data_IF_138613587324
#
_entry.id   IF_138613587324
#
_cell.length_a   1.000
_cell.length_b   1.000
_cell.length_c   1.000
_cell.angle_alpha   90.00
_cell.angle_beta   90.00
_cell.angle_gamma   90.00
#
_symmetry.space_group_name_H-M   'P 1'
#
loop_
_entity.id
_entity.type
_entity.pdbx_description
1 polymer ?
#
# COMPACT_ATOMS: atom_id res chain seq x y z
N UNK A 1 -27.85 -22.29 36.11
CA UNK A 1 -26.85 -21.10 35.49
C UNK A 1 -25.21 -21.94 36.28
N UNK A 2 -25.02 -22.55 34.90
CA UNK A 2 -23.61 -23.48 35.37
C UNK A 2 -22.27 -22.27 35.25
N UNK A 3 -22.03 -22.59 36.73
CA UNK A 3 -20.74 -21.58 36.60
C UNK A 3 -19.67 -22.43 36.01
N UNK A 4 -18.91 -21.95 34.76
CA UNK A 4 -17.99 -21.95 33.77
C UNK A 4 -16.32 -22.16 35.11
N UNK A 5 -16.36 -23.66 35.60
CA UNK A 5 -14.98 -23.85 36.58
C UNK A 5 -13.98 -23.68 35.64
N UNK A 6 -13.05 -22.62 35.58
CA UNK A 6 -11.91 -22.05 34.84
C UNK A 6 -10.99 -23.55 35.28
N UNK A 7 -10.95 -24.25 33.97
CA UNK A 7 -9.47 -25.06 34.21
C UNK A 7 -8.02 -24.11 34.27
N UNK A 8 -7.17 -24.40 35.32
CA UNK A 8 -6.22 -23.88 35.47
C UNK A 8 -4.97 -24.19 34.61
N UNK A 9 -5.82 -25.11 33.65
CA UNK A 9 -4.27 -25.98 32.54
C UNK A 9 -5.15 -25.38 31.44
N UNK A 10 -5.44 -24.13 31.33
CA UNK A 10 -6.18 -23.41 29.62
C UNK A 10 -6.65 -24.16 28.58
N UNK A 11 -6.59 -23.47 27.47
CA UNK A 11 -7.78 -23.91 26.80
C UNK A 11 -7.02 -24.49 25.32
N UNK A 12 -7.19 -25.32 24.67
CA UNK A 12 -6.86 -26.11 23.59
C UNK A 12 -7.10 -24.82 22.73
N UNK A 13 -5.58 -24.95 21.88
CA UNK A 13 -5.73 -23.39 20.95
C UNK A 13 -6.81 -23.58 19.72
N UNK A 14 -6.34 -25.00 19.25
CA UNK A 14 -7.89 -25.08 17.81
C UNK A 14 -9.03 -24.99 18.19
N UNK A 15 -9.53 -24.93 19.53
CA UNK A 15 -10.69 -24.29 19.52
C UNK A 15 -10.92 -23.24 19.76
N UNK A 16 -9.46 -22.32 20.76
CA UNK A 16 -9.91 -21.01 20.56
C UNK A 16 -9.90 -20.65 18.92
N UNK A 17 -8.93 -21.15 18.56
CA UNK A 17 -9.20 -20.65 16.46
C UNK A 17 -10.64 -20.70 16.58
N UNK A 18 -11.34 -22.04 16.43
CA UNK A 18 -12.19 -22.39 16.20
C UNK A 18 -13.47 -21.14 16.38
N UNK A 19 -13.37 -21.06 17.74
CA UNK A 19 -14.29 -19.94 18.40
C UNK A 19 -14.29 -18.51 17.86
N UNK A 20 -12.95 -17.86 17.54
CA UNK A 20 -12.38 -16.35 17.13
C UNK A 20 -13.07 -16.85 15.44
N UNK A 21 -12.56 -17.98 14.47
CA UNK A 21 -13.50 -18.17 13.24
C UNK A 21 -14.58 -17.39 13.44
N UNK A 22 -15.75 -18.69 14.72
CA UNK A 22 -17.26 -17.76 14.38
C UNK A 22 -17.11 -16.41 14.78
N UNK A 23 -16.48 -15.78 15.47
CA UNK A 23 -16.87 -14.28 16.03
C UNK A 23 -16.20 -13.25 14.85
N UNK A 24 -15.42 -13.76 13.69
CA UNK A 24 -15.61 -12.87 13.28
C UNK A 24 -15.49 -13.39 11.28
N UNK A 25 -17.14 -13.86 11.66
CA UNK A 25 -18.11 -14.45 10.54
C UNK A 25 -18.08 -13.41 9.40
N UNK A 26 -18.32 -11.93 9.67
CA UNK A 26 -18.46 -10.84 8.65
C UNK A 26 -17.04 -10.27 8.14
N UNK A 27 -16.26 -10.63 8.40
CA UNK A 27 -14.87 -10.16 7.99
C UNK A 27 -14.39 -11.44 6.16
N UNK A 28 -14.47 -11.07 5.26
CA UNK A 28 -14.05 -11.76 4.22
C UNK A 28 -13.05 -13.05 4.66
N UNK A 29 -12.33 -13.21 5.41
CA UNK A 29 -11.45 -14.48 5.22
C UNK A 29 -10.98 -14.73 6.84
N UNK A 30 -12.99 -15.26 7.43
CA UNK A 30 -13.03 -15.52 8.99
C UNK A 30 -11.37 -16.28 9.88
N UNK A 31 -11.23 -17.67 8.77
CA UNK A 31 -10.56 -18.42 9.51
C UNK A 31 -8.96 -18.18 9.36
N UNK A 32 -8.51 -17.14 8.25
CA UNK A 32 -7.19 -16.82 8.05
C UNK A 32 -6.71 -15.28 9.15
N UNK A 33 -7.63 -14.72 9.15
CA UNK A 33 -7.40 -13.67 9.98
C UNK A 33 -7.54 -13.90 11.47
N UNK A 34 -8.23 -15.05 11.99
CA UNK A 34 -8.19 -15.67 13.35
C UNK A 34 -6.98 -15.89 13.44
N UNK A 35 -6.57 -17.25 12.48
CA UNK A 35 -4.94 -17.19 12.69
C UNK A 35 -3.77 -16.54 12.62
N UNK A 36 -3.62 -15.60 11.43
CA UNK A 36 -2.67 -14.41 11.42
C UNK A 36 -3.19 -13.72 12.86
N UNK A 37 -4.14 -13.59 13.36
CA UNK A 37 -4.16 -12.26 14.70
C UNK A 37 -3.39 -13.73 15.50
N UNK A 38 -3.15 -14.93 16.05
CA UNK A 38 -3.22 -15.64 17.16
C UNK A 38 -1.62 -15.91 16.67
N UNK A 39 -0.94 -16.13 15.12
CA UNK A 39 0.55 -16.17 15.10
C UNK A 39 1.03 -14.69 15.44
N UNK A 40 0.83 -13.76 15.24
CA UNK A 40 1.22 -12.20 15.19
C UNK A 40 1.57 -12.15 16.78
N UNK A 41 0.36 -12.82 17.69
CA UNK A 41 0.24 -12.21 19.28
C UNK A 41 1.12 -13.61 20.10
N UNK A 42 1.15 -15.10 19.46
CA UNK A 42 1.84 -15.81 20.09
C UNK A 42 3.25 -16.45 19.55
N UNK A 43 3.39 -16.23 18.22
CA UNK A 43 4.71 -16.98 17.27
C UNK A 43 5.01 -16.23 16.07
N UNK A 44 5.22 -14.99 16.86
CA UNK A 44 6.54 -13.68 16.18
C UNK A 44 5.61 -13.66 14.66
N UNK A 45 4.71 -13.77 14.60
CA UNK A 45 3.60 -13.60 12.79
C UNK A 45 3.80 -15.09 12.35
N UNK A 46 4.13 -15.87 12.62
CA UNK A 46 4.44 -17.66 11.65
C UNK A 46 3.22 -18.51 11.86
N UNK A 47 2.45 -17.91 10.82
CA UNK A 47 1.53 -19.09 10.40
C UNK A 47 1.86 -20.63 10.75
N UNK A 48 2.81 -20.99 9.72
CA UNK A 48 3.18 -22.37 9.81
C UNK A 48 3.50 -22.90 11.30
N UNK A 49 4.37 -22.18 12.50
CA UNK A 49 4.50 -22.62 13.96
C UNK A 49 3.13 -22.41 14.38
N UNK A 50 2.34 -21.59 14.16
CA UNK A 50 0.43 -21.47 14.89
C UNK A 50 0.08 -22.65 14.44
N UNK A 51 -0.02 -23.17 13.27
CA UNK A 51 -0.82 -24.39 12.96
C UNK A 51 0.03 -25.56 13.19
N UNK A 52 1.30 -25.44 13.14
CA UNK A 52 1.65 -26.94 13.62
C UNK A 52 1.38 -27.38 15.35
N UNK A 53 1.71 -25.89 16.24
CA UNK A 53 1.17 -26.25 17.54
C UNK A 53 -0.23 -26.32 17.85
N UNK A 54 -1.48 -25.95 16.73
CA UNK A 54 -2.10 -26.62 17.01
C UNK A 54 -3.03 -28.00 16.87
N UNK A 55 -2.00 -28.18 16.05
CA UNK A 55 -1.90 -29.59 15.21
C UNK A 55 -1.50 -31.02 16.56
N UNK A 56 -0.61 -30.06 17.47
CA UNK A 56 0.19 -30.60 18.40
C UNK A 56 -0.76 -30.71 19.62
N UNK A 57 -2.05 -29.75 19.72
CA UNK A 57 -2.68 -30.14 21.12
C UNK A 57 -2.01 -29.05 21.79
N UNK A 58 -1.32 -27.61 21.50
CA UNK A 58 -0.59 -27.05 22.31
C UNK A 58 -2.35 -26.09 22.77
N UNK A 59 -1.54 -25.72 24.77
CA UNK A 59 -2.62 -25.04 25.22
C UNK A 59 -2.47 -23.58 25.89
N UNK A 60 -3.34 -22.93 25.59
CA UNK A 60 -2.90 -21.74 25.97
C UNK A 60 -3.86 -21.13 27.62
N UNK A 61 -2.65 -20.62 27.86
CA UNK A 61 -3.02 -19.53 29.31
C UNK A 61 -4.14 -19.17 29.32
N UNK A 62 -5.16 -18.51 30.69
CA UNK A 62 -6.43 -17.71 30.63
C UNK A 62 -6.09 -16.41 30.00
N UNK A 63 -4.39 -16.39 30.55
CA UNK A 63 -3.95 -14.64 30.09
C UNK A 63 -3.96 -14.36 28.34
N UNK A 64 -3.30 -15.27 27.72
CA UNK A 64 -3.09 -15.57 26.54
C UNK A 64 -4.22 -15.45 25.78
N UNK A 65 -5.55 -16.17 26.55
CA UNK A 65 -6.37 -16.22 25.69
C UNK A 65 -7.51 -15.15 25.82
N UNK A 66 -7.35 -14.32 26.97
CA UNK A 66 -7.98 -12.65 27.06
C UNK A 66 -7.37 -11.68 25.85
N UNK A 67 -5.78 -12.08 25.79
CA UNK A 67 -4.75 -11.05 24.89
C UNK A 67 -5.58 -10.90 23.36
N UNK A 68 -5.58 -12.28 23.31
CA UNK A 68 -6.21 -13.01 21.94
C UNK A 68 -7.47 -12.55 21.33
N UNK A 69 -8.74 -13.13 21.90
CA UNK A 69 -9.92 -12.27 22.44
C UNK A 69 -9.90 -11.20 22.08
N UNK A 70 -9.36 -10.34 22.32
CA UNK A 70 -9.03 -8.40 22.42
C UNK A 70 -8.55 -8.23 21.37
N UNK A 71 -7.79 -8.79 20.66
CA UNK A 71 -7.57 -8.92 18.92
C UNK A 71 -8.59 -9.07 17.83
N UNK A 72 -8.78 -10.30 18.22
CA UNK A 72 -9.87 -10.65 17.78
C UNK A 72 -11.86 -10.11 17.85
N UNK A 73 -11.79 -9.42 18.83
CA UNK A 73 -12.99 -7.96 18.66
C UNK A 73 -12.46 -7.20 18.12
N UNK A 74 -10.93 -6.38 18.23
CA UNK A 74 -11.17 -5.05 17.11
C UNK A 74 -11.19 -5.61 15.86
N UNK A 75 -10.78 -7.08 15.42
CA UNK A 75 -11.47 -7.47 13.79
C UNK A 75 -12.65 -7.86 13.21
N UNK A 76 -13.40 -8.18 14.19
CA UNK A 76 -14.96 -7.89 14.47
C UNK A 76 -15.69 -6.82 14.27
N UNK A 77 -15.05 -5.53 15.17
CA UNK A 77 -15.22 -4.42 14.83
C UNK A 77 -14.79 -3.68 13.41
N UNK A 78 -14.27 -4.60 12.28
CA UNK A 78 -13.79 -4.24 10.97
C UNK A 78 -12.36 -3.37 11.05
N UNK A 79 -11.73 -3.06 12.32
CA UNK A 79 -10.41 -2.46 11.85
C UNK A 79 -9.72 -3.21 11.33
N UNK A 80 -8.74 -2.84 10.48
CA UNK A 80 -8.10 -3.49 9.54
C UNK A 80 -6.89 -4.71 9.79
N UNK A 81 -6.71 -5.95 9.93
CA UNK A 81 -5.91 -6.97 10.36
C UNK A 81 -4.52 -6.36 10.13
N UNK A 82 -3.75 -5.69 9.29
CA UNK A 82 -2.82 -4.67 9.26
C UNK A 82 -2.58 -3.65 10.39
N UNK A 83 -3.80 -2.91 10.66
CA UNK A 83 -3.41 -1.69 12.31
C UNK A 83 -3.47 -2.91 12.65
N UNK A 84 -3.92 -3.85 13.26
CA UNK A 84 -3.91 -4.49 14.58
C UNK A 84 -2.52 -5.33 14.33
N UNK A 85 -2.19 -5.47 13.66
CA UNK A 85 -0.70 -6.40 13.49
C UNK A 85 0.66 -5.60 13.67
N UNK A 86 0.45 -4.43 12.93
CA UNK A 86 0.68 -3.57 12.90
C UNK A 86 2.03 -3.65 11.42
N UNK A 87 1.09 -4.50 11.13
CA UNK A 87 2.15 -4.54 9.64
C UNK A 87 1.56 -5.13 8.38
N UNK A 88 1.92 -5.03 7.01
CA UNK A 88 1.36 -5.43 6.07
C UNK A 88 2.61 -5.91 4.77
N UNK A 89 1.84 -7.26 4.36
CA UNK A 89 2.86 -7.60 3.52
C UNK A 89 2.69 -6.49 2.28
N UNK A 90 3.43 -5.92 1.07
CA UNK A 90 3.66 -5.71 -0.12
C UNK A 90 4.93 -5.95 -0.34
N UNK A 91 4.57 -6.48 -2.36
CA UNK A 91 5.44 -7.29 -3.06
C UNK A 91 6.16 -8.09 -2.63
N UNK A 92 7.22 -8.28 -2.07
CA UNK A 92 8.39 -9.33 -1.57
C UNK A 92 8.47 -8.45 -0.03
N UNK A 93 8.13 -7.63 1.15
CA UNK A 93 8.25 -7.35 1.82
C UNK A 93 7.35 -7.20 2.26
N UNK A 94 7.81 -6.83 3.96
CA UNK A 94 6.70 -6.55 5.32
C UNK A 94 7.05 -4.90 5.57
N UNK A 95 5.99 -4.48 5.33
CA UNK A 95 5.68 -2.69 6.09
C UNK A 95 5.16 -2.63 7.31
N UNK A 96 6.07 -1.77 7.84
CA UNK A 96 5.38 -1.14 8.95
C UNK A 96 3.85 -0.47 8.52
N UNK A 97 2.33 -0.28 8.53
CA UNK A 97 1.70 0.45 9.44
C UNK A 97 0.77 0.46 10.35
N UNK A 98 -0.32 1.46 10.50
CA UNK A 98 -1.33 1.28 11.71
C UNK A 98 -2.13 2.77 11.37
N UNK A 99 -3.07 3.18 12.50
CA UNK A 99 -3.85 4.06 12.70
C UNK A 99 -3.13 5.38 11.95
N UNK A 100 -3.96 5.93 10.93
CA UNK A 100 -3.43 6.82 10.28
C UNK A 100 -2.85 7.07 9.20
N UNK A 101 -2.39 5.47 8.23
CA UNK A 101 -1.57 6.06 7.16
C UNK A 101 -2.55 4.49 6.19
N UNK A 102 -2.85 4.83 5.29
CA UNK A 102 -3.68 3.72 4.10
C UNK A 102 -2.49 2.76 4.37
N UNK A 103 -3.54 1.63 3.90
CA UNK A 103 -2.77 0.24 4.41
C UNK A 103 -2.40 -0.54 2.68
N UNK A 104 -1.68 -0.35 2.15
CA UNK A 104 -1.40 -0.99 1.01
C UNK A 104 -2.06 -2.07 0.48
N UNK A 105 -2.52 -1.78 -0.82
CA UNK A 105 -3.34 -2.59 -1.38
C UNK A 105 -2.13 -4.18 -2.61
N UNK A 106 -2.80 -5.30 -2.65
CA UNK A 106 -2.35 -5.74 -3.49
C UNK A 106 -2.71 -4.93 -4.97
N UNK A 107 -3.40 -4.08 -5.43
CA UNK A 107 -3.48 -4.20 -7.08
C UNK A 107 -2.41 -3.17 -7.20
N UNK A 108 -1.89 -2.36 -6.16
CA UNK A 108 -0.60 -1.05 -6.19
C UNK A 108 0.81 -2.27 -6.73
N UNK A 109 0.60 -3.49 -6.14
CA UNK A 109 1.75 -4.23 -6.98
C UNK A 109 2.04 -4.26 -8.12
N UNK A 110 1.12 -4.45 -9.11
CA UNK A 110 0.95 -4.10 -10.70
C UNK A 110 1.58 -2.74 -10.88
N UNK A 111 1.42 -2.14 -10.12
CA UNK A 111 2.28 -0.85 -10.81
C UNK A 111 3.72 -0.29 -10.51
N UNK A 112 4.31 -1.19 -9.07
CA UNK A 112 5.39 -1.77 -9.25
C UNK A 112 6.41 -2.79 -10.04
N UNK A 113 5.17 -3.87 -10.57
CA UNK A 113 5.77 -4.79 -11.46
C UNK A 113 6.22 -4.16 -12.72
N UNK A 114 5.14 -3.36 -13.43
CA UNK A 114 5.36 -2.43 -14.40
C UNK A 114 6.51 -1.26 -14.45
N UNK A 115 6.33 -0.46 -13.33
CA UNK A 115 7.48 0.33 -13.33
C UNK A 115 9.16 -0.19 -13.63
N UNK A 116 8.97 -1.61 -12.96
CA UNK A 116 10.16 -2.10 -12.73
C UNK A 116 10.72 -2.65 -14.21
N UNK A 117 9.74 -3.19 -14.82
CA UNK A 117 9.75 -3.33 -16.40
C UNK A 117 10.72 -2.24 -17.39
N UNK A 118 10.50 -1.29 -17.26
CA UNK A 118 10.64 -0.35 -17.73
C UNK A 118 12.31 0.66 -17.43
N UNK A 119 12.08 0.41 -15.89
CA UNK A 119 12.94 1.04 -14.80
C UNK A 119 14.64 0.28 -15.22
N UNK A 120 14.25 -1.28 -15.51
CA UNK A 120 15.32 -2.62 -15.42
C UNK A 120 16.12 -2.41 -16.66
N UNK A 121 15.41 -1.95 -18.19
CA UNK A 121 15.35 -2.45 -19.27
C UNK A 121 16.35 -0.52 -18.99
N UNK A 122 15.70 0.55 -18.59
CA UNK A 122 16.79 1.65 -18.63
C UNK A 122 18.36 1.44 -17.66
N UNK A 123 18.36 0.90 -16.66
CA UNK A 123 19.38 0.58 -15.96
C UNK A 123 20.20 -0.33 -16.75
N UNK A 124 20.48 -1.31 -17.93
CA UNK A 124 21.15 -1.78 -18.37
C UNK A 124 21.55 -1.11 -19.45
N UNK A 125 20.72 0.51 -19.55
CA UNK A 125 21.46 1.38 -21.07
C UNK A 125 21.99 2.57 -20.25
N UNK A 126 21.92 2.77 -18.80
CA UNK A 126 22.06 4.33 -18.57
C UNK A 126 23.59 4.23 -18.17
N UNK A 127 23.99 5.46 -18.15
CA UNK A 127 25.23 5.84 -17.96
C UNK A 127 25.34 6.70 -16.51
N UNK A 128 24.35 6.43 -15.90
CA UNK A 128 24.10 7.08 -14.69
C UNK A 128 23.18 6.39 -13.77
N UNK A 129 23.39 6.84 -12.35
CA UNK A 129 22.44 6.23 -11.21
C UNK A 129 20.70 7.11 -11.91
N UNK A 130 19.89 5.72 -11.75
CA UNK A 130 18.26 6.14 -12.65
C UNK A 130 17.75 6.84 -10.90
N UNK A 131 16.80 7.86 -11.24
CA UNK A 131 16.19 8.74 -10.12
C UNK A 131 14.49 8.40 -10.38
N UNK A 132 13.91 8.11 -9.34
CA UNK A 132 12.28 7.36 -9.15
C UNK A 132 12.10 8.39 -8.01
N UNK A 133 10.61 8.56 -8.26
CA UNK A 133 10.10 9.68 -7.20
C UNK A 133 8.33 8.84 -7.16
N UNK A 134 8.51 8.39 -5.93
CA UNK A 134 6.93 8.05 -5.44
C UNK A 134 6.13 9.16 -4.84
N UNK A 135 5.52 9.98 -5.35
CA UNK A 135 4.40 10.21 -4.78
C UNK A 135 3.12 10.46 -4.18
N UNK A 136 2.88 11.03 -3.26
CA UNK A 136 1.67 10.24 -2.30
C UNK A 136 2.12 9.29 -1.74
N UNK A 137 3.33 8.77 -1.00
CA UNK A 137 3.83 7.71 -0.80
C UNK A 137 3.10 7.06 0.72
N UNK A 138 2.14 7.66 1.51
CA UNK A 138 1.88 6.86 2.47
C UNK A 138 2.74 6.29 3.19
N UNK A 139 2.62 4.57 3.29
CA UNK A 139 3.63 4.47 4.17
C UNK A 139 4.97 4.15 3.48
N UNK A 140 5.08 4.32 2.25
CA UNK A 140 6.03 4.14 1.69
C UNK A 140 6.45 3.06 0.49
N UNK A 141 5.64 2.14 0.52
CA UNK A 141 4.93 0.74 -0.12
C UNK A 141 5.80 0.65 -2.07
N UNK A 142 5.44 1.72 -2.40
CA UNK A 142 5.94 1.79 -3.81
C UNK A 142 7.20 1.98 -3.85
N UNK A 143 8.12 3.10 -3.21
CA UNK A 143 9.37 3.46 -2.76
C UNK A 143 10.32 2.46 -2.39
N UNK A 144 9.80 1.43 -1.41
CA UNK A 144 10.55 0.78 -0.59
C UNK A 144 10.62 -0.60 -1.45
N UNK A 145 9.13 -1.04 -2.65
CA UNK A 145 9.60 -2.16 -3.23
C UNK A 145 10.67 -2.00 -4.56
N UNK A 146 10.28 -0.48 -5.54
CA UNK A 146 11.23 0.32 -5.89
C UNK A 146 12.70 -0.12 -5.28
N UNK A 147 12.99 0.44 -4.29
CA UNK A 147 14.58 0.36 -3.80
C UNK A 147 14.99 -0.94 -3.70
N UNK A 148 14.29 -1.70 -3.16
CA UNK A 148 14.40 -3.29 -2.70
C UNK A 148 14.79 -3.94 -4.29
N UNK A 149 14.11 -3.98 -5.17
CA UNK A 149 14.23 -4.35 -6.68
C UNK A 149 15.94 -3.81 -7.25
N UNK A 150 15.69 -2.46 -7.21
CA UNK A 150 16.72 -1.71 -7.92
C UNK A 150 17.85 -0.66 -6.56
N UNK A 151 18.07 -1.37 -5.77
CA UNK A 151 18.95 -1.00 -4.99
C UNK A 151 19.64 0.08 -4.63
N UNK A 152 20.68 0.24 -6.42
CA UNK A 152 21.73 1.47 -7.15
C UNK A 152 20.99 2.48 -7.48
N UNK A 153 19.43 2.33 -7.66
CA UNK A 153 18.29 3.91 -7.89
C UNK A 153 18.44 4.74 -6.86
N UNK A 154 18.52 6.08 -6.94
CA UNK A 154 18.19 7.03 -6.19
C UNK A 154 16.72 7.04 -5.82
N UNK A 155 16.18 6.86 -4.69
CA UNK A 155 14.38 6.80 -5.05
C UNK A 155 14.04 8.03 -4.34
N UNK A 156 13.44 8.93 -3.99
CA UNK A 156 12.33 9.65 -3.50
C UNK A 156 11.16 9.66 -3.04
N UNK A 157 10.34 10.20 -1.83
CA UNK A 157 9.63 9.96 -1.50
C UNK A 157 8.69 10.76 -0.97
N UNK A 158 7.46 11.39 -0.93
CA UNK A 158 6.85 12.33 -0.70
C UNK A 158 5.33 12.24 0.06
N UNK A 159 5.49 12.66 1.03
CA UNK A 159 4.44 12.19 1.90
C UNK A 159 3.91 13.20 2.64
N UNK A 160 2.34 13.62 2.45
CA UNK A 160 1.68 15.24 3.17
C UNK A 160 2.05 14.51 4.72
N UNK A 161 0.95 13.48 5.37
CA UNK A 161 0.62 13.21 6.10
C UNK A 161 1.68 13.09 7.64
N UNK A 162 1.01 13.92 8.56
CA UNK A 162 2.42 14.17 9.87
C UNK A 162 2.23 12.21 10.34
N UNK A 163 0.64 11.89 10.11
CA UNK A 163 0.64 10.51 10.52
C UNK A 163 1.17 9.57 9.70
N UNK A 164 1.05 9.27 8.74
CA UNK A 164 1.80 8.41 8.23
C UNK A 164 3.52 8.56 7.74
N UNK A 165 3.83 9.74 8.08
CA UNK A 165 5.12 9.85 8.14
C UNK A 165 5.88 8.87 8.93
N UNK A 166 5.68 8.75 10.68
CA UNK A 166 6.56 7.28 11.02
C UNK A 166 6.90 5.83 10.43
N UNK A 167 5.37 5.87 9.62
CA UNK A 167 5.68 4.46 8.82
C UNK A 167 6.17 4.54 7.86
N UNK A 168 6.43 5.94 6.78
CA UNK A 168 7.12 6.18 5.97
C UNK A 168 8.59 5.00 6.52
N UNK A 169 9.03 6.63 7.47
CA UNK A 169 10.50 6.47 7.14
C UNK A 169 10.79 4.74 7.95
N UNK A 170 9.87 4.54 8.83
CA UNK A 170 10.61 3.10 9.58
C UNK A 170 10.29 2.18 8.33
N UNK A 171 9.78 2.53 7.46
CA UNK A 171 9.67 1.41 6.20
C UNK A 171 11.33 1.63 4.81
N UNK A 172 10.89 2.90 4.93
CA UNK A 172 12.08 3.22 4.00
C UNK A 172 13.63 3.94 4.58
N UNK A 173 13.68 4.34 5.46
CA UNK A 173 15.38 4.89 6.16
C UNK A 173 16.48 3.42 5.88
N UNK A 174 15.71 2.41 6.54
CA UNK A 174 16.59 1.26 6.02
C UNK A 174 17.17 0.98 4.39
N UNK A 175 16.32 0.87 3.65
CA UNK A 175 16.30 1.30 2.44
C UNK A 175 17.33 2.17 1.59
N UNK A 176 17.56 3.05 2.62
CA UNK A 176 18.95 4.49 1.98
C UNK A 176 17.59 5.50 1.20
N UNK A 177 16.62 4.90 1.28
CA UNK A 177 15.15 6.14 0.53
C UNK A 177 15.11 7.59 0.82
N UNK A 178 15.40 8.58 0.40
CA UNK A 178 14.75 10.08 0.58
C UNK A 178 13.60 10.11 0.42
N UNK A 179 13.33 10.44 1.92
CA UNK A 179 11.53 10.45 2.68
C UNK A 179 11.80 11.93 2.55
N UNK A 180 10.79 12.68 2.00
CA UNK A 180 10.62 14.19 2.13
C UNK A 180 8.89 14.02 2.90
N UNK A 181 8.83 14.81 3.53
CA UNK A 181 7.70 15.11 4.48
C UNK A 181 7.06 16.58 3.58
N UNK A 182 6.45 16.86 2.94
CA UNK A 182 5.69 17.64 2.08
C UNK A 182 4.63 17.35 1.19
N UNK A 183 3.98 18.49 0.79
CA UNK A 183 3.06 18.24 -0.64
C UNK A 183 4.13 18.63 -1.82
N UNK A 184 3.56 17.00 -2.19
CA UNK A 184 3.90 16.69 -3.56
C UNK A 184 3.57 17.07 -4.85
N UNK A 185 2.54 18.15 -4.92
CA UNK A 185 2.70 18.86 -5.93
C UNK A 185 3.79 20.55 -6.03
N UNK A 186 4.44 20.63 -4.43
CA UNK A 186 5.83 21.47 -4.85
C UNK A 186 6.56 21.07 -3.68
N UNK A 187 7.04 20.23 -3.78
CA UNK A 187 8.15 18.79 -3.23
C UNK A 187 9.07 18.98 -4.13
N UNK A 188 10.64 18.75 -4.06
CA UNK A 188 11.52 18.27 -5.31
C UNK A 188 11.90 18.94 -5.99
N UNK A 189 11.55 20.12 -6.03
CA UNK A 189 11.60 21.62 -7.37
C UNK A 189 12.57 21.59 -7.76
N UNK A 190 13.91 21.14 -7.02
CA UNK A 190 15.29 21.20 -7.26
C UNK A 190 15.63 20.28 -8.27
N UNK A 191 14.83 18.93 -8.44
CA UNK A 191 14.69 17.85 -9.24
C UNK A 191 14.25 17.95 -10.76
N UNK A 192 13.22 19.07 -11.01
CA UNK A 192 12.48 19.32 -12.28
C UNK A 192 13.54 18.72 -13.15
N UNK A 193 12.84 18.01 -14.57
CA UNK A 193 13.39 17.78 -15.47
C UNK A 193 14.98 16.51 -15.53
N UNK A 194 14.69 15.99 -14.29
CA UNK A 194 15.99 15.36 -13.84
C UNK A 194 15.41 13.81 -13.76
N UNK A 195 14.54 13.70 -13.44
CA UNK A 195 14.07 12.30 -12.86
C UNK A 195 13.32 11.19 -14.14
N UNK A 196 14.05 9.93 -13.69
CA UNK A 196 13.66 9.15 -15.11
C UNK A 196 12.35 8.08 -14.92
N UNK A 197 11.89 8.13 -13.74
CA UNK A 197 10.13 7.84 -13.00
C UNK A 197 8.95 8.81 -12.14
N UNK A 198 8.26 8.66 -12.56
CA UNK A 198 7.38 9.31 -11.20
C UNK A 198 6.22 8.06 -10.99
N UNK A 199 6.45 7.48 -9.81
CA UNK A 199 5.47 6.79 -9.57
C UNK A 199 4.19 7.23 -8.60
N UNK A 200 2.55 6.71 -8.63
CA UNK A 200 2.14 7.53 -7.97
C UNK A 200 0.62 6.82 -7.12
N UNK A 201 0.03 6.87 -6.18
CA UNK A 201 -1.29 6.07 -5.75
C UNK A 201 -1.57 7.27 -4.85
N UNK A 202 -2.34 8.18 -5.53
CA UNK A 202 -2.83 9.62 -5.34
C UNK A 202 -4.37 8.83 -4.82
N UNK A 203 -5.13 10.05 -3.72
CA UNK A 203 -6.15 9.95 -3.61
C UNK A 203 -7.27 10.09 -4.94
N UNK A 204 -7.99 9.60 -5.16
CA UNK A 204 -8.89 9.25 -6.33
C UNK A 204 -10.68 9.14 -6.37
N UNK A 205 -11.11 8.95 -4.88
CA UNK A 205 -11.84 8.56 -5.28
C UNK A 205 -13.06 9.98 -5.00
N UNK A 206 -14.23 9.67 -5.28
CA UNK A 206 -15.41 10.93 -5.23
C UNK A 206 -15.70 11.05 -4.62
N UNK A 207 -15.60 12.25 -3.49
CA UNK A 207 -16.50 12.69 -2.78
C UNK A 207 -17.73 11.97 -2.36
N UNK A 208 -18.39 11.69 -3.38
CA UNK A 208 -20.17 11.87 -3.09
C UNK A 208 -20.58 9.99 -2.71
N UNK A 209 -18.51 9.37 -2.94
CA UNK A 209 -18.90 7.91 -3.44
C UNK A 209 -18.12 7.02 -1.95
N UNK A 210 -18.38 6.52 -0.87
CA UNK A 210 -18.10 5.67 -0.64
C UNK A 210 -17.23 4.76 -0.40
N UNK A 211 -16.08 4.26 -0.22
CA UNK A 211 -15.43 2.87 -0.25
C UNK A 211 -16.13 1.53 -0.13
N UNK A 212 -16.27 0.61 -0.69
CA UNK A 212 -16.91 -0.32 -1.03
C UNK A 212 -16.51 -1.44 0.35
N UNK A 213 -14.82 -1.24 0.43
CA UNK A 213 -14.20 -2.01 1.52
C UNK A 213 -14.45 -0.86 2.91
N UNK A 214 -15.26 -1.84 3.47
CA UNK A 214 -16.03 -1.11 5.20
C UNK A 214 -14.39 -0.55 5.80
N UNK A 215 -13.43 -1.60 5.70
CA UNK A 215 -12.19 -1.29 6.61
C UNK A 215 -11.72 0.04 6.12
N UNK A 216 -11.88 0.24 4.43
CA UNK A 216 -11.03 1.42 4.11
C UNK A 216 -11.89 2.59 4.57
N UNK A 217 -13.46 2.38 4.27
CA UNK A 217 -14.16 3.40 4.63
C UNK A 217 -14.49 3.45 6.61
N UNK A 218 -13.78 2.69 7.32
CA UNK A 218 -14.03 3.46 8.24
C UNK A 218 -12.59 3.90 8.83
N UNK A 219 -11.54 3.57 8.44
CA UNK A 219 -10.31 3.71 9.18
C UNK A 219 -9.22 4.15 8.21
N UNK A 220 -9.10 4.13 6.63
CA UNK A 220 -8.27 4.78 6.02
C UNK A 220 -8.21 6.09 6.18
N UNK A 221 -7.56 6.89 5.99
CA UNK A 221 -7.42 8.58 5.80
C UNK A 221 -8.75 8.67 4.89
N UNK A 222 -9.08 10.25 5.26
CA UNK A 222 -10.00 10.50 4.18
C UNK A 222 -8.57 11.51 3.12
N UNK A 223 -7.79 12.17 3.55
CA UNK A 223 -6.98 12.74 2.81
C UNK A 223 -6.18 11.27 1.47
N UNK A 224 -6.10 10.47 2.21
CA UNK A 224 -5.60 9.17 1.15
C UNK A 224 -6.46 8.71 0.15
N UNK A 225 -7.76 8.90 0.22
CA UNK A 225 -8.92 8.20 -0.57
C UNK A 225 -9.41 9.29 -1.56
N UNK A 226 -9.63 10.36 -0.68
CA UNK A 226 -10.74 11.67 -1.88
C UNK A 226 -9.84 12.20 -2.54
N UNK A 227 -10.25 12.11 -3.60
CA UNK A 227 -9.06 12.88 -5.06
C UNK A 227 -9.68 14.59 -5.23
N UNK A 228 -10.43 14.55 -4.39
CA UNK A 228 -11.43 16.19 -4.72
C UNK A 228 -11.82 16.02 -6.40
N UNK A 229 -12.53 17.38 -5.95
CA UNK A 229 -13.81 17.55 -7.06
C UNK A 229 -14.67 16.77 -6.94
N UNK A 230 -15.80 16.62 -8.03
CA UNK A 230 -16.97 16.07 -8.52
C UNK A 230 -16.76 14.44 -8.61
N UNK A 231 -15.57 14.56 -9.61
CA UNK A 231 -15.17 13.36 -10.21
C UNK A 231 -13.74 12.37 -9.58
N UNK A 232 -13.77 12.87 -8.38
CA UNK A 232 -12.20 12.53 -7.49
C UNK A 232 -10.85 12.98 -8.70
N UNK A 233 -10.83 13.73 -9.50
CA UNK A 233 -9.60 13.69 -10.68
C UNK A 233 -9.24 15.23 -10.19
N UNK A 234 -9.13 15.36 -8.98
CA UNK A 234 -8.44 17.09 -8.66
C UNK A 234 -7.01 16.42 -8.29
N UNK A 235 -6.93 15.89 -7.44
CA UNK A 235 -5.51 15.52 -7.37
C UNK A 235 -4.76 14.39 -8.48
N UNK A 236 -5.61 13.74 -9.11
CA UNK A 236 -4.80 12.94 -10.06
C UNK A 236 -4.31 14.01 -11.22
N UNK A 237 -5.02 14.38 -11.81
CA UNK A 237 -4.88 15.88 -12.68
C UNK A 237 -3.44 16.63 -11.73
N UNK A 238 -3.92 17.14 -11.00
CA UNK A 238 -2.30 18.00 -10.10
C UNK A 238 -1.11 17.03 -10.23
N UNK A 239 -0.98 15.65 -9.69
CA UNK A 239 -0.03 14.82 -9.63
C UNK A 239 0.73 14.37 -11.34
N UNK A 240 -0.43 14.55 -12.47
CA UNK A 240 0.13 14.11 -13.56
C UNK A 240 0.66 15.18 -14.07
N UNK A 241 0.28 16.70 -13.58
CA UNK A 241 1.30 17.70 -14.18
C UNK A 241 2.45 17.75 -13.22
N UNK A 242 2.57 17.87 -12.11
CA UNK A 242 3.72 17.75 -11.36
C UNK A 242 4.88 16.84 -11.24
N UNK A 243 4.19 15.67 -11.92
CA UNK A 243 5.17 14.71 -12.61
C UNK A 243 5.71 14.82 -13.87
N UNK A 244 4.95 15.78 -14.89
CA UNK A 244 5.64 15.98 -16.10
C UNK A 244 6.81 17.44 -16.07
N UNK A 245 6.19 17.97 -14.75
CA UNK A 245 7.53 18.59 -14.34
C UNK A 245 8.58 17.95 -13.92
N UNK A 246 8.67 17.25 -13.20
CA UNK A 246 10.07 16.33 -12.46
C UNK A 246 10.45 15.38 -13.44
N UNK A 247 9.66 15.14 -14.44
CA UNK A 247 10.45 13.89 -15.48
C UNK A 247 11.54 14.82 -16.40
N UNK A 248 12.48 13.88 -16.86
CA UNK A 248 13.30 14.36 -17.40
C UNK A 248 12.25 13.90 -18.87
N UNK A 249 13.31 14.46 -20.01
CA UNK A 249 13.04 14.04 -21.12
C UNK A 249 13.10 12.26 -21.45
N UNK A 250 12.02 12.03 -22.40
CA UNK A 250 11.71 10.30 -22.33
C UNK A 250 11.42 9.18 -20.75
N UNK A 251 10.99 10.43 -19.87
CA UNK A 251 11.02 10.03 -18.27
C UNK A 251 9.72 9.48 -18.65
N UNK A 252 9.63 8.36 -17.64
CA UNK A 252 8.42 7.33 -17.26
C UNK A 252 7.29 7.81 -15.95
N UNK A 253 6.20 7.71 -16.95
CA UNK A 253 4.92 8.19 -15.40
C UNK A 253 3.77 6.80 -15.21
N UNK A 254 3.59 6.96 -14.45
CA UNK A 254 2.73 5.75 -13.73
C UNK A 254 1.90 6.29 -12.39
N UNK A 255 0.52 6.13 -13.03
CA UNK A 255 -0.92 6.13 -11.75
C UNK A 255 -1.77 5.49 -11.39
N UNK A 256 -2.13 5.29 -9.93
CA UNK A 256 -3.13 4.09 -9.79
C UNK A 256 -4.47 5.52 -9.93
N UNK A 257 -5.22 4.29 -10.37
CA UNK A 257 -7.07 5.55 -10.23
C UNK A 257 -7.69 4.70 -10.47
N UNK A 258 -9.31 4.67 -10.01
CA UNK A 258 -10.24 4.15 -10.09
C UNK A 258 -10.33 3.48 -11.28
N UNK A 259 -11.06 2.19 -11.32
CA UNK A 259 -11.21 1.75 -13.07
C UNK A 259 -12.61 2.03 -13.63
N UNK A 260 -13.25 2.94 -13.33
CA UNK A 260 -14.46 4.00 -14.27
C UNK A 260 -13.25 5.14 -14.21
N UNK A 261 -11.88 5.33 -14.17
CA UNK A 261 -11.46 7.15 -14.57
C UNK A 261 -10.65 6.50 -15.62
N UNK A 262 -10.63 5.51 -16.50
CA UNK A 262 -9.88 5.11 -17.46
C UNK A 262 -9.66 6.32 -18.42
N UNK A 263 -10.82 6.78 -18.84
CA UNK A 263 -10.68 7.45 -20.33
C UNK A 263 -10.75 8.90 -19.85
N UNK A 264 -11.14 9.37 -18.52
CA UNK A 264 -10.53 10.73 -18.27
C UNK A 264 -9.16 10.54 -17.83
N UNK A 265 -8.25 9.67 -17.16
CA UNK A 265 -7.15 9.64 -17.24
C UNK A 265 -6.36 9.73 -18.12
N UNK A 266 -6.75 8.74 -19.82
CA UNK A 266 -6.45 8.48 -20.91
C UNK A 266 -6.30 10.31 -21.75
N UNK A 267 -7.39 10.83 -21.69
CA UNK A 267 -7.26 12.22 -21.65
C UNK A 267 -6.74 13.52 -20.85
N UNK A 268 -6.10 12.92 -19.80
CA UNK A 268 -5.46 13.85 -19.09
C UNK A 268 -4.55 13.88 -19.09
N UNK A 269 -3.78 12.44 -19.72
CA UNK A 269 -1.81 12.54 -19.68
C UNK A 269 -2.11 12.76 -21.15
N UNK A 270 -2.79 12.73 -22.12
CA UNK A 270 -2.36 13.78 -23.49
C UNK A 270 -2.89 14.91 -23.06
N UNK A 271 -3.65 15.41 -22.29
CA UNK A 271 -3.70 17.13 -22.09
C UNK A 271 -2.15 17.30 -21.76
N UNK A 272 -2.16 16.93 -20.48
CA UNK A 272 -0.70 17.44 -20.01
C UNK A 272 0.99 16.97 -20.75
N UNK A 273 0.37 16.31 -21.79
CA UNK A 273 1.45 16.61 -23.09
C UNK A 273 2.49 14.86 -22.93
N UNK A 274 1.68 13.99 -22.35
CA UNK A 274 2.16 12.33 -22.30
C UNK A 274 2.18 11.73 -23.69
N UNK A 275 2.64 11.31 -24.01
CA UNK A 275 3.11 10.34 -25.32
C UNK A 275 3.06 9.32 -24.58
N UNK A 276 2.57 8.23 -25.79
CA UNK A 276 2.80 6.41 -25.57
C UNK A 276 1.66 6.21 -24.70
N UNK A 277 0.40 6.64 -24.04
CA UNK A 277 -0.05 6.16 -23.02
C UNK A 277 -0.82 5.07 -23.56
N UNK A 278 -1.11 4.03 -22.37
CA UNK A 278 -1.81 2.86 -21.98
C UNK A 278 -2.08 2.85 -20.57
N UNK A 279 -3.26 1.81 -20.71
CA UNK A 279 -3.67 1.58 -19.26
C UNK A 279 -2.86 0.01 -19.21
N UNK A 280 -2.66 0.12 -17.64
CA UNK A 280 -2.56 -1.36 -16.91
C UNK A 280 -3.86 -1.91 -16.36
N UNK A 281 -4.08 -3.10 -16.55
CA UNK A 281 -5.39 -3.99 -15.83
C UNK A 281 -5.09 -4.95 -15.07
N UNK A 282 -5.65 -5.07 -14.00
CA UNK A 282 -5.59 -6.43 -13.01
C UNK A 282 -5.83 -7.64 -13.21
N UNK A 283 -5.75 -8.13 -12.58
CA UNK A 283 -5.99 -9.70 -12.80
C UNK A 283 -7.50 -9.93 -13.04
N UNK A 284 -8.11 -9.13 -12.74
CA UNK A 284 -9.74 -9.43 -12.86
C UNK A 284 -10.29 -8.56 -14.44
N UNK A 285 -8.98 -7.91 -15.03
CA UNK A 285 -9.05 -7.18 -16.19
C UNK A 285 -9.29 -5.82 -15.99
N UNK A 286 -9.69 -5.43 -15.00
CA UNK A 286 -9.90 -3.85 -14.40
C UNK A 286 -8.87 -2.96 -14.88
N UNK A 287 -9.04 -1.75 -15.46
CA UNK A 287 -7.94 -0.57 -15.26
C UNK A 287 -7.70 -0.11 -14.25
N UNK A 288 -6.90 -0.51 -13.73
CA UNK A 288 -6.44 0.35 -12.18
C UNK A 288 -5.36 1.26 -12.25
N UNK A 289 -4.47 1.21 -13.57
CA UNK A 289 -3.59 2.34 -13.52
C UNK A 289 -3.35 2.82 -15.07
N UNK A 290 -2.33 4.22 -15.43
CA UNK A 290 -2.29 4.70 -16.35
C UNK A 290 -0.90 5.45 -16.39
N UNK A 291 -0.27 4.52 -17.43
CA UNK A 291 1.39 5.14 -17.74
C UNK A 291 1.46 6.26 -19.28
N UNK A 292 2.53 6.80 -19.04
CA UNK A 292 2.78 7.60 -20.27
C UNK A 292 4.24 8.15 -20.41
N UNK A 293 4.85 8.41 -21.06
CA UNK A 293 5.94 9.02 -21.37
C UNK A 293 5.90 10.16 -21.73
N UNK A 294 7.05 11.60 -20.93
CA UNK A 294 7.66 12.93 -21.60
C UNK A 294 8.39 12.48 -22.60
N UNK A 295 7.90 13.35 -23.51
CA UNK A 295 8.42 13.24 -24.95
C UNK A 295 10.27 13.14 -24.92
N UNK A 296 10.99 12.82 -25.37
CA UNK A 296 12.40 12.74 -26.04
C UNK A 296 12.56 14.30 -26.53
N UNK A 297 13.25 15.04 -26.29
CA UNK A 297 13.69 15.85 -27.02
C UNK A 297 14.31 15.67 -27.94
N UNK A 298 13.41 15.96 -29.65
CA UNK A 298 14.08 15.80 -31.14
C UNK A 298 15.45 16.27 -30.45
N UNK A 299 15.99 15.18 -31.08
CA UNK A 299 17.35 15.56 -31.16
C UNK A 299 17.33 16.44 -33.00
N UNK A 300 18.01 17.58 -32.26
CA UNK A 300 18.54 18.32 -33.65
C UNK A 300 19.75 17.87 -34.16
#
# INVERSE_FOLDING_TARGET
MKVNVHDPRGEELAQVLTRATAALAQVPSPRVDAELLAAHLLYDGSRSRLQHAALMGERLTPAQVAEYEALVARRAAREPLQHITGCAPFYRLELSVGPGVFVPRPETELLVEEALKVLSARAESATGQLRVVDLCAGSGAIAAAIKSELPNAQVFAVELSEEAIPYARKNLEPLGVHLVQGDALTALTELAGTIDAVLSNPPYIPPANVPADPEAALHDPDMALYGGGEDGMQMPTAIAARAYELLAPGGFFMMEHDDTQEEAVAELLGRVGFERCYPVRDLNGRPRHSAGYKPATSGS
#
